data_IF_321208633509
#
_entry.id   IF_321208633509
#
_cell.length_a   1.000
_cell.length_b   1.000
_cell.length_c   1.000
_cell.angle_alpha   90.00
_cell.angle_beta   90.00
_cell.angle_gamma   90.00
#
_symmetry.space_group_name_H-M   'P 1'
#
loop_
_entity.id
_entity.type
_entity.pdbx_description
1 polymer ?
#
# COMPACT_ATOMS: atom_id res chain seq x y z
N UNK A 1 -4.81 12.86 -5.65
CA UNK A 1 -6.12 12.83 -5.70
C UNK A 1 -6.15 11.03 -5.60
N UNK A 2 -6.03 9.64 -5.14
CA UNK A 2 -6.22 8.40 -5.43
C UNK A 2 -7.52 7.71 -5.43
N UNK A 3 -7.73 7.36 -6.70
CA UNK A 3 -8.89 6.75 -7.39
C UNK A 3 -8.64 5.11 -6.83
N UNK A 4 -9.39 4.92 -6.07
CA UNK A 4 -9.72 3.09 -5.86
C UNK A 4 -10.48 2.53 -6.36
N UNK A 5 -9.92 1.36 -7.58
CA UNK A 5 -10.33 1.17 -8.48
C UNK A 5 -10.70 -0.45 -8.10
N UNK A 6 -12.24 -0.74 -7.61
CA UNK A 6 -12.98 -2.34 -7.56
C UNK A 6 -12.63 -2.49 -9.29
N UNK A 7 -11.83 -3.37 -9.91
CA UNK A 7 -12.06 -4.23 -10.77
C UNK A 7 -12.32 -6.00 -10.92
N UNK A 8 -13.54 -5.73 -11.79
CA UNK A 8 -13.90 -7.13 -11.31
C UNK A 8 -14.41 -7.39 -12.98
N UNK A 9 -14.78 -8.46 -13.72
CA UNK A 9 -15.54 -8.27 -15.11
C UNK A 9 -16.06 -7.95 -15.56
N UNK A 10 -15.64 -6.36 -16.57
CA UNK A 10 -16.75 -5.55 -17.40
C UNK A 10 -17.04 -4.43 -15.91
N UNK A 11 -16.61 -4.28 -14.64
CA UNK A 11 -17.01 -3.11 -13.88
C UNK A 11 -16.03 -2.51 -13.01
N UNK A 12 -16.41 -1.43 -13.14
CA UNK A 12 -15.22 -0.24 -12.65
C UNK A 12 -16.06 0.60 -11.93
N UNK A 13 -15.52 0.89 -10.25
CA UNK A 13 -16.08 1.68 -9.33
C UNK A 13 -14.74 2.83 -9.21
N UNK A 14 -15.02 3.88 -9.39
CA UNK A 14 -14.44 5.21 -8.94
C UNK A 14 -14.79 5.26 -7.93
N UNK A 15 -14.44 5.51 -6.90
CA UNK A 15 -14.45 6.65 -5.37
C UNK A 15 -13.21 7.96 -5.39
N UNK A 16 -13.29 9.22 -5.38
CA UNK A 16 -12.74 10.47 -4.76
C UNK A 16 -12.74 10.03 -3.79
N UNK A 17 -11.49 10.54 -3.29
CA UNK A 17 -11.49 10.41 -1.37
C UNK A 17 -9.81 10.38 -1.23
N UNK A 18 -9.28 10.40 -0.22
CA UNK A 18 -8.38 10.45 0.73
C UNK A 18 -8.18 8.95 0.96
N UNK A 19 -6.84 8.59 0.39
CA UNK A 19 -7.05 6.99 0.42
C UNK A 19 -7.09 6.20 1.87
N UNK A 20 -6.23 6.80 2.79
CA UNK A 20 -5.84 6.36 3.69
C UNK A 20 -7.47 6.27 4.75
N UNK A 21 -7.86 7.58 4.67
CA UNK A 21 -9.28 7.59 4.77
C UNK A 21 -10.87 6.61 3.94
N UNK A 22 -10.45 6.53 2.74
CA UNK A 22 -11.57 5.32 2.31
C UNK A 22 -11.13 4.40 2.33
N UNK A 23 -9.41 3.65 2.19
CA UNK A 23 -9.57 2.51 3.28
C UNK A 23 -10.20 2.45 4.46
N UNK A 24 -9.60 3.02 5.51
CA UNK A 24 -10.18 3.02 6.83
C UNK A 24 -11.76 3.12 6.76
N UNK A 25 -12.60 3.68 6.21
CA UNK A 25 -13.82 3.29 5.68
C UNK A 25 -14.57 2.06 5.27
N UNK A 26 -13.38 1.48 4.20
CA UNK A 26 -13.85 0.27 3.69
C UNK A 26 -13.15 -1.41 4.69
N UNK A 27 -12.75 -1.03 5.72
CA UNK A 27 -12.00 -1.55 6.88
C UNK A 27 -13.02 -1.68 7.53
N UNK A 28 -13.67 -0.47 7.82
CA UNK A 28 -14.84 -0.76 9.09
C UNK A 28 -16.15 -1.56 7.91
N UNK A 29 -16.21 -1.12 6.91
CA UNK A 29 -17.61 -2.03 6.51
C UNK A 29 -17.05 -3.53 6.41
N UNK A 30 -15.76 -4.14 6.17
CA UNK A 30 -15.61 -5.07 6.27
C UNK A 30 -15.24 -6.03 4.98
N UNK A 31 -14.70 -4.82 4.11
CA UNK A 31 -14.61 -5.18 3.06
C UNK A 31 -13.09 -5.82 2.60
N UNK A 32 -13.04 -6.51 1.58
CA UNK A 32 -11.72 -6.83 1.31
C UNK A 32 -11.36 -7.75 -0.17
N UNK A 33 -10.45 -7.17 -0.98
CA UNK A 33 -9.82 -8.08 -2.23
C UNK A 33 -8.98 -8.81 -2.46
N UNK A 34 -8.88 -9.35 -3.05
CA UNK A 34 -8.37 -10.59 -4.09
C UNK A 34 -7.26 -10.16 -4.34
N UNK A 35 -6.87 -8.63 -4.69
CA UNK A 35 -5.73 -7.78 -5.15
C UNK A 35 -5.96 -6.47 -4.85
N UNK A 36 -4.99 -6.11 -4.06
CA UNK A 36 -5.25 -4.27 -3.88
C UNK A 36 -3.26 -4.17 -4.54
N UNK A 37 -3.64 -2.74 -4.93
CA UNK A 37 -2.57 -2.16 -5.68
C UNK A 37 -2.28 -0.66 -5.20
N UNK A 38 -1.64 -0.66 -4.35
CA UNK A 38 -0.76 0.92 -4.00
C UNK A 38 0.16 1.71 -4.51
N UNK A 39 0.08 2.59 -5.64
CA UNK A 39 0.84 3.55 -5.75
C UNK A 39 1.00 4.61 -5.56
N UNK A 40 1.47 4.74 -4.29
CA UNK A 40 1.46 6.19 -3.74
C UNK A 40 2.05 7.43 -4.82
N UNK A 41 2.21 8.46 -4.55
CA UNK A 41 2.37 10.22 -5.09
C UNK A 41 4.17 9.55 -4.40
N UNK A 42 5.11 10.62 -4.45
CA UNK A 42 6.29 10.58 -4.45
C UNK A 42 6.31 11.17 -2.98
N UNK A 43 6.47 10.60 -2.27
CA UNK A 43 6.78 10.85 -0.67
C UNK A 43 7.98 11.03 -0.07
N UNK A 44 9.11 10.95 -0.57
CA UNK A 44 10.56 11.38 -0.53
C UNK A 44 11.30 11.81 -1.65
N UNK A 45 10.92 12.95 -1.87
CA UNK A 45 11.63 13.89 -2.60
C UNK A 45 13.36 13.82 -2.18
N UNK A 46 13.40 14.17 -0.74
CA UNK A 46 15.34 14.37 -0.63
C UNK A 46 15.21 13.75 0.49
N UNK A 47 16.41 13.39 1.07
CA UNK A 47 16.87 12.75 2.18
C UNK A 47 16.60 12.89 3.21
N UNK A 48 15.81 14.24 3.60
CA UNK A 48 15.76 15.34 4.76
C UNK A 48 14.52 14.40 4.95
N UNK A 49 13.39 13.91 3.50
CA UNK A 49 11.94 13.69 3.84
C UNK A 49 12.01 12.14 4.48
N UNK A 50 13.11 11.74 4.25
CA UNK A 50 12.95 9.92 4.18
C UNK A 50 12.26 9.23 5.41
N UNK A 51 12.86 9.91 6.41
CA UNK A 51 11.89 9.57 8.45
C UNK A 51 10.36 9.83 8.11
N UNK A 52 9.93 10.80 7.37
CA UNK A 52 8.68 11.12 7.44
C UNK A 52 8.01 10.14 6.47
N UNK A 53 8.51 10.31 5.26
CA UNK A 53 8.02 9.47 4.13
C UNK A 53 7.91 7.20 4.40
N UNK A 54 8.84 7.27 5.28
CA UNK A 54 8.69 5.88 5.86
C UNK A 54 7.20 5.78 7.08
N UNK A 55 7.69 6.83 7.53
CA UNK A 55 6.12 6.60 8.50
C UNK A 55 4.74 6.61 7.66
N UNK A 56 4.70 7.19 6.95
CA UNK A 56 3.54 7.47 5.92
C UNK A 56 3.62 5.94 5.03
N UNK A 57 4.08 5.51 4.29
CA UNK A 57 4.52 4.50 3.69
C UNK A 57 3.97 2.90 4.48
N UNK A 58 4.35 2.77 5.47
CA UNK A 58 3.93 1.86 6.84
C UNK A 58 2.92 2.18 6.80
N UNK A 59 2.42 3.02 6.80
CA UNK A 59 0.54 3.80 7.25
C UNK A 59 0.07 3.23 5.93
N UNK A 60 -0.10 3.51 5.00
CA UNK A 60 -0.50 2.69 3.76
C UNK A 60 -0.49 1.19 3.84
N UNK A 61 0.37 0.89 3.44
CA UNK A 61 0.67 -0.75 3.32
C UNK A 61 0.49 -1.34 4.35
N UNK A 62 0.06 -1.20 5.92
CA UNK A 62 -0.78 -1.49 6.36
C UNK A 62 -2.36 -1.60 6.30
N UNK A 63 -2.74 -0.19 6.24
CA UNK A 63 -4.42 -0.42 5.60
C UNK A 63 -4.45 -1.03 4.35
N UNK A 64 -3.91 -1.00 3.39
CA UNK A 64 -3.77 -1.66 1.86
C UNK A 64 -3.79 -3.29 2.42
N UNK A 65 -3.00 -3.98 3.54
CA UNK A 65 -2.89 -5.22 3.82
C UNK A 65 -4.00 -5.72 4.37
N UNK A 66 -4.82 -5.19 5.48
CA UNK A 66 -5.76 -5.04 5.68
C UNK A 66 -7.07 -5.06 4.91
N UNK A 67 -7.30 -4.74 3.39
CA UNK A 67 -8.32 -4.85 2.58
C UNK A 67 -7.80 -6.26 1.69
N UNK A 68 -6.24 -6.46 1.82
CA UNK A 68 -6.30 -7.80 0.95
C UNK A 68 -7.47 -9.16 1.59
N UNK A 69 -7.95 -10.13 0.97
CA UNK A 69 -8.68 -10.92 1.39
C UNK A 69 -8.14 -12.03 2.35
N UNK A 70 -8.55 -12.11 3.74
CA UNK A 70 -8.08 -12.52 4.98
C UNK A 70 -7.90 -14.18 4.53
N UNK A 71 -7.96 -15.28 3.38
CA UNK A 71 -8.53 -16.40 3.20
C UNK A 71 -6.85 -16.08 2.02
N UNK A 72 -6.07 -15.21 1.57
CA UNK A 72 -4.86 -14.93 0.59
C UNK A 72 -5.53 -14.06 -0.82
N UNK A 73 -4.28 -13.64 -1.16
CA UNK A 73 -4.46 -12.43 -2.42
C UNK A 73 -3.23 -11.68 -2.50
N UNK A 74 -2.93 -10.42 -3.11
CA UNK A 74 -1.74 -10.22 -3.58
C UNK A 74 -2.04 -8.76 -3.04
N UNK A 75 -0.92 -8.32 -2.88
CA UNK A 75 -0.21 -6.59 -2.59
C UNK A 75 0.80 -6.30 -3.95
N UNK A 76 0.44 -5.35 -4.44
CA UNK A 76 1.13 -4.63 -5.46
C UNK A 76 1.50 -3.25 -4.55
N UNK A 77 2.81 -3.19 -4.50
CA UNK A 77 3.52 -1.63 -3.81
C UNK A 77 4.31 -0.95 -4.26
N UNK A 78 4.07 -0.22 -4.20
CA UNK A 78 5.54 0.80 -5.43
C UNK A 78 6.29 1.99 -4.24
N UNK A 79 7.13 2.10 -4.69
CA UNK A 79 8.12 3.68 -4.42
C UNK A 79 8.68 4.46 -5.60
N UNK A 80 8.54 5.30 -5.98
CA UNK A 80 8.82 6.41 -6.73
C UNK A 80 9.96 7.32 -6.53
N UNK A 81 10.18 7.28 -5.21
CA UNK A 81 10.72 8.08 -3.99
C UNK A 81 12.36 7.53 -4.35
N UNK A 82 13.24 8.38 -4.91
CA UNK A 82 14.86 8.40 -5.34
C UNK A 82 15.39 7.62 -3.78
N UNK A 83 14.84 8.78 -2.77
CA UNK A 83 15.24 8.57 -1.12
C UNK A 83 15.32 7.62 -1.10
N UNK A 84 13.74 7.05 -1.26
CA UNK A 84 13.79 5.40 -0.06
C UNK A 84 14.07 4.33 -1.36
N UNK A 85 14.34 4.72 -2.65
CA UNK A 85 15.37 3.17 -3.44
C UNK A 85 16.45 3.62 -2.75
N UNK A 86 17.29 4.52 -2.68
CA UNK A 86 18.62 4.85 -2.49
C UNK A 86 18.85 4.31 -0.76
N UNK A 87 18.13 4.34 -0.32
CA UNK A 87 17.83 3.97 1.57
C UNK A 87 18.06 2.38 1.27
N UNK A 88 17.44 1.80 0.48
CA UNK A 88 17.08 0.24 0.88
C UNK A 88 16.01 -0.21 1.43
N UNK A 89 15.45 0.52 1.81
CA UNK A 89 14.39 0.54 3.26
C UNK A 89 13.34 -0.23 3.03
N UNK A 90 12.69 0.01 1.71
CA UNK A 90 11.40 -0.16 1.42
C UNK A 90 10.82 -1.38 1.51
N UNK A 91 11.52 -2.12 1.73
CA UNK A 91 11.08 -3.71 1.86
C UNK A 91 11.05 -3.66 3.75
N UNK A 92 11.49 -3.29 4.24
CA UNK A 92 12.07 -3.39 5.85
C UNK A 92 10.40 -2.49 6.28
N UNK A 93 10.30 -1.34 5.34
CA UNK A 93 8.82 -0.60 6.07
C UNK A 93 7.72 -1.43 5.34
N UNK A 94 7.92 -2.51 4.63
CA UNK A 94 6.43 -3.24 3.80
C UNK A 94 6.29 -4.32 5.02
N UNK A 95 7.50 -4.79 5.61
CA UNK A 95 7.76 -5.85 6.34
C UNK A 95 7.12 -5.31 8.08
N UNK A 96 7.42 -4.19 8.38
CA UNK A 96 6.68 -3.68 9.43
C UNK A 96 5.42 -3.49 9.65
N UNK A 97 5.14 -2.83 8.02
CA UNK A 97 3.59 -2.74 8.03
C UNK A 97 2.87 -3.94 7.88
N UNK A 98 3.38 -5.13 7.63
CA UNK A 98 3.06 -6.30 7.73
C UNK A 98 2.32 -7.16 9.30
N UNK A 99 3.45 -6.76 9.77
CA UNK A 99 3.45 -7.06 11.43
C UNK A 99 2.30 -6.27 11.82
N UNK A 100 2.18 -4.87 11.37
CA UNK A 100 1.46 -3.85 12.30
C UNK A 100 0.02 -4.40 11.49
N UNK A 101 -0.33 -5.02 10.52
CA UNK A 101 -1.29 -5.50 10.23
C UNK A 101 -1.88 -6.73 10.77
N UNK A 102 -0.94 -7.42 11.37
CA UNK A 102 -1.33 -8.76 11.42
C UNK A 102 -1.49 -9.94 10.74
N UNK A 103 -0.50 -10.04 9.73
CA UNK A 103 -0.33 -10.53 8.08
C UNK A 103 1.05 -10.95 8.19
N UNK A 104 1.26 -12.42 7.73
CA UNK A 104 1.84 -13.09 7.44
C UNK A 104 2.52 -13.10 5.98
N UNK A 105 3.49 -12.49 5.40
CA UNK A 105 3.42 -12.08 3.76
C UNK A 105 4.66 -12.77 3.02
N UNK A 106 4.69 -13.13 1.95
CA UNK A 106 5.88 -14.12 1.14
C UNK A 106 6.21 -12.54 -0.19
N UNK A 107 7.46 -12.65 0.10
CA UNK A 107 7.52 -11.98 -1.34
C UNK A 107 7.98 -12.72 -2.42
N UNK A 108 6.81 -12.38 -3.44
CA UNK A 108 6.48 -13.41 -4.63
C UNK A 108 7.26 -12.69 -5.89
N UNK A 109 7.83 -11.47 -6.38
CA UNK A 109 7.84 -10.70 -6.97
C UNK A 109 9.06 -9.53 -6.66
N UNK A 110 10.65 -9.02 -7.15
CA UNK A 110 10.39 -7.75 -6.48
C UNK A 110 11.26 -7.13 -8.12
N UNK A 111 10.56 -6.03 -8.50
CA UNK A 111 10.85 -5.29 -9.78
C UNK A 111 11.21 -3.54 -9.31
N UNK A 112 12.10 -2.94 -10.25
CA UNK A 112 12.43 -1.56 -10.32
C UNK A 112 12.97 -1.29 -11.49
N UNK A 113 13.14 -0.28 -11.61
CA UNK A 113 14.25 0.56 -12.52
C UNK A 113 15.67 0.61 -12.15
#
# INVERSE_FOLDING_TARGET
EITTVKATEGQVELIKGEAERTMQEMIKAKKSFDVVICDPPKLAPKRADLERAMRKYKQINTLAMQLVNPKGGLLLTCTCSAAMTQSGKFESVVQSAAKAAGRDVTIVSKSGA
#
